data_IF_227888788183
#
_entry.id   IF_227888788183
#
_cell.length_a   1.000
_cell.length_b   1.000
_cell.length_c   1.000
_cell.angle_alpha   90.00
_cell.angle_beta   90.00
_cell.angle_gamma   90.00
#
_symmetry.space_group_name_H-M   'P 1'
#
loop_
_entity.id
_entity.type
_entity.pdbx_description
1 polymer ?
#
# COMPACT_ATOMS: atom_id res chain seq x y z
N UNK A 1 8.81 -29.84 40.85
CA UNK A 1 8.26 -29.08 40.71
C UNK A 1 8.37 -27.58 40.77
N UNK A 2 9.27 -27.37 41.56
CA UNK A 2 9.55 -25.94 42.60
C UNK A 2 10.98 -25.51 42.49
N UNK A 3 12.06 -25.83 41.01
CA UNK A 3 13.58 -25.50 41.23
C UNK A 3 13.67 -24.86 39.28
N UNK A 4 12.69 -24.16 39.07
CA UNK A 4 12.78 -23.55 37.87
C UNK A 4 13.05 -21.96 37.78
N UNK A 5 13.20 -21.20 39.16
CA UNK A 5 13.45 -20.01 39.59
C UNK A 5 14.45 -20.35 40.36
N UNK A 6 15.88 -20.00 40.48
CA UNK A 6 16.75 -19.82 41.50
C UNK A 6 16.70 -18.46 41.48
N UNK A 7 15.86 -17.16 42.05
CA UNK A 7 15.70 -16.02 42.47
C UNK A 7 16.65 -16.18 44.00
N UNK A 8 18.03 -16.03 43.54
CA UNK A 8 18.31 -16.49 44.92
C UNK A 8 19.35 -14.45 45.47
N UNK A 9 18.95 -13.97 45.04
CA UNK A 9 19.82 -12.47 45.11
C UNK A 9 18.52 -11.31 45.01
N UNK A 10 18.33 -10.06 45.63
CA UNK A 10 17.94 -8.69 45.49
C UNK A 10 18.01 -8.56 44.14
N UNK A 11 19.12 -8.62 42.86
CA UNK A 11 18.96 -8.66 41.64
C UNK A 11 18.33 -9.20 40.49
N UNK A 12 17.94 -10.52 41.20
CA UNK A 12 16.90 -11.35 40.25
C UNK A 12 15.71 -10.69 40.39
N UNK A 13 15.01 -10.23 41.61
CA UNK A 13 13.71 -9.34 41.35
C UNK A 13 14.03 -8.00 40.81
N UNK A 14 14.62 -7.52 40.73
CA UNK A 14 15.07 -6.13 40.09
C UNK A 14 14.85 -6.94 38.56
N UNK A 15 15.82 -7.64 37.63
CA UNK A 15 15.18 -7.76 36.38
C UNK A 15 13.94 -8.35 36.12
N UNK A 16 13.90 -9.24 36.86
CA UNK A 16 12.13 -9.69 36.69
C UNK A 16 11.17 -8.67 36.96
N UNK A 17 11.45 -7.76 37.76
CA UNK A 17 10.50 -6.18 37.99
C UNK A 17 10.63 -4.83 36.47
N UNK A 18 11.98 -5.14 36.14
CA UNK A 18 12.30 -4.40 35.05
C UNK A 18 11.76 -4.96 33.58
N UNK A 19 11.78 -6.72 33.58
CA UNK A 19 11.13 -7.59 31.95
C UNK A 19 9.71 -7.42 32.06
N UNK A 20 9.01 -7.24 33.20
CA UNK A 20 7.79 -7.22 33.68
C UNK A 20 7.36 -5.46 32.80
N UNK A 21 8.25 -4.39 33.61
CA UNK A 21 7.80 -3.01 33.10
C UNK A 21 7.96 -3.46 31.53
N UNK A 22 8.42 -4.02 30.73
CA UNK A 22 9.22 -3.68 29.66
C UNK A 22 7.96 -4.05 28.88
N UNK A 23 7.77 -5.34 29.16
CA UNK A 23 5.99 -5.67 28.67
C UNK A 23 5.24 -5.38 28.99
N UNK A 24 4.87 -4.50 29.46
CA UNK A 24 3.54 -3.32 30.09
C UNK A 24 3.61 -2.22 28.82
N UNK A 25 5.12 -1.79 28.99
CA UNK A 25 5.73 -0.63 27.54
C UNK A 25 5.22 -1.19 26.72
N UNK A 26 5.95 -2.41 26.35
CA UNK A 26 5.80 -2.83 24.85
C UNK A 26 4.68 -3.18 24.61
N UNK A 27 3.43 -3.62 25.27
CA UNK A 27 1.50 -3.48 25.16
C UNK A 27 0.92 -1.87 25.05
N UNK A 28 1.78 -1.20 25.87
CA UNK A 28 1.20 0.36 25.32
C UNK A 28 1.73 0.78 24.25
N UNK A 29 2.90 0.60 23.64
CA UNK A 29 3.61 1.19 22.43
C UNK A 29 2.69 1.24 21.27
N UNK A 30 1.80 -0.88 21.25
CA UNK A 30 0.85 -1.37 20.39
C UNK A 30 -0.50 -0.85 20.54
N UNK A 31 -0.55 -0.62 21.48
CA UNK A 31 -2.26 -0.32 21.91
C UNK A 31 -2.92 0.79 22.23
N UNK A 32 -2.01 1.93 22.99
CA UNK A 32 -1.93 3.31 22.92
C UNK A 32 -1.18 4.44 22.20
N UNK A 33 -1.72 4.30 20.89
CA UNK A 33 -1.58 5.44 19.74
C UNK A 33 -0.92 6.68 20.56
N UNK A 34 -1.82 7.63 21.67
CA UNK A 34 -1.09 8.53 22.10
C UNK A 34 -0.03 9.24 22.99
N UNK A 35 0.54 7.47 23.41
CA UNK A 35 1.70 7.36 24.24
C UNK A 35 2.41 7.96 23.64
N UNK A 36 2.84 7.04 22.25
CA UNK A 36 3.68 6.74 21.79
C UNK A 36 5.25 7.79 22.04
N UNK A 37 5.46 9.28 21.80
CA UNK A 37 6.35 9.80 22.43
C UNK A 37 6.95 9.31 23.26
N UNK A 38 6.52 8.86 24.41
CA UNK A 38 7.01 8.82 25.35
C UNK A 38 6.99 6.95 25.70
N UNK A 39 6.45 6.34 25.65
CA UNK A 39 6.71 4.80 25.87
C UNK A 39 7.92 4.45 24.62
N UNK A 40 7.88 4.66 23.38
CA UNK A 40 9.03 4.32 22.61
C UNK A 40 10.20 4.77 23.14
N UNK A 41 11.03 5.72 23.43
CA UNK A 41 12.25 5.76 24.42
C UNK A 41 12.01 5.43 25.84
N UNK A 42 10.94 5.33 26.17
CA UNK A 42 10.96 4.61 27.47
C UNK A 42 11.51 3.02 26.99
N UNK A 43 10.41 2.10 26.36
CA UNK A 43 11.04 0.95 25.70
C UNK A 43 12.52 0.68 25.71
N UNK A 44 13.15 1.59 24.80
CA UNK A 44 14.36 1.87 24.30
C UNK A 44 15.27 2.00 25.44
N UNK A 45 14.81 2.63 26.36
CA UNK A 45 15.72 2.78 28.00
C UNK A 45 15.83 1.65 28.48
N UNK A 46 14.67 1.25 28.98
CA UNK A 46 14.54 -0.18 29.49
C UNK A 46 15.22 -1.36 28.40
N UNK A 47 15.14 -1.75 27.24
CA UNK A 47 15.55 -2.55 26.61
C UNK A 47 17.42 -2.20 26.96
N UNK A 48 18.05 -0.78 26.69
CA UNK A 48 19.18 -0.67 26.99
C UNK A 48 19.63 -0.91 27.94
N UNK A 49 18.80 -1.10 28.94
CA UNK A 49 19.35 -1.53 30.46
C UNK A 49 20.00 -2.95 30.11
N UNK A 50 19.16 -3.41 29.81
CA UNK A 50 19.21 -5.08 29.92
C UNK A 50 20.24 -5.36 28.95
N UNK A 51 20.65 -4.67 27.73
CA UNK A 51 21.23 -4.65 26.07
C UNK A 51 23.28 -4.41 26.77
N UNK A 52 23.40 -3.64 27.63
CA UNK A 52 24.74 -3.10 28.37
C UNK A 52 24.74 -3.51 29.63
N UNK A 53 23.91 -3.98 30.64
CA UNK A 53 24.22 -4.44 32.12
C UNK A 53 23.83 -6.16 31.98
N UNK A 54 22.77 -6.87 31.23
CA UNK A 54 22.36 -8.12 31.56
C UNK A 54 23.19 -8.98 30.45
N UNK A 55 23.96 -7.99 29.58
CA UNK A 55 24.57 -8.70 28.15
C UNK A 55 23.50 -9.37 27.14
N UNK A 56 21.87 -8.85 27.41
CA UNK A 56 21.09 -9.52 26.80
C UNK A 56 20.53 -8.86 25.54
N UNK A 57 21.09 -8.97 24.41
CA UNK A 57 21.02 -8.15 23.09
C UNK A 57 19.65 -8.50 22.29
N UNK A 58 18.90 -9.50 22.62
CA UNK A 58 17.30 -9.69 22.18
C UNK A 58 16.13 -8.80 22.81
N UNK A 59 16.25 -8.13 23.90
CA UNK A 59 15.14 -7.23 24.51
C UNK A 59 15.55 -5.93 23.16
N UNK A 60 16.75 -5.79 22.49
CA UNK A 60 16.70 -4.50 22.08
C UNK A 60 16.15 -4.47 20.47
N UNK A 61 15.92 -5.71 19.73
CA UNK A 61 14.93 -6.08 18.95
C UNK A 61 13.50 -5.48 18.83
N UNK A 62 12.89 -6.05 19.65
CA UNK A 62 11.77 -4.96 19.47
C UNK A 62 11.20 -3.70 19.33
N UNK A 63 12.25 -2.53 19.91
CA UNK A 63 11.97 -1.38 19.58
C UNK A 63 12.53 -1.33 18.29
N UNK A 64 13.67 -2.33 17.76
CA UNK A 64 14.15 -2.20 16.27
C UNK A 64 12.97 -2.57 15.29
N UNK A 65 12.15 -3.20 15.80
CA UNK A 65 11.04 -3.48 14.80
C UNK A 65 9.53 -2.44 14.80
N UNK A 66 9.15 -1.69 15.71
CA UNK A 66 8.53 -0.52 15.84
C UNK A 66 9.17 0.46 14.81
N UNK A 67 10.11 0.33 14.25
CA UNK A 67 10.71 1.35 12.94
C UNK A 67 9.80 2.00 12.15
N UNK A 68 8.81 0.86 12.20
CA UNK A 68 7.33 0.74 10.66
C UNK A 68 6.70 1.80 11.36
N UNK A 69 6.10 1.66 13.02
CA UNK A 69 5.42 2.68 12.97
C UNK A 69 5.88 4.44 13.53
N UNK A 70 6.82 4.42 13.67
CA UNK A 70 7.71 5.32 13.67
C UNK A 70 7.62 6.14 12.16
N UNK A 71 8.17 5.39 11.34
CA UNK A 71 8.24 5.88 9.97
C UNK A 71 6.44 6.41 8.84
N UNK A 72 5.50 5.43 10.06
CA UNK A 72 4.02 5.65 9.61
C UNK A 72 3.80 7.13 10.07
N UNK A 73 3.97 7.53 11.48
CA UNK A 73 3.05 8.53 12.04
C UNK A 73 3.87 10.00 12.78
N UNK A 74 5.11 9.45 12.86
CA UNK A 74 6.05 10.50 12.79
C UNK A 74 6.65 11.45 11.92
N UNK A 75 7.46 12.37 11.99
CA UNK A 75 8.32 12.78 10.73
C UNK A 75 9.45 12.25 11.13
N UNK A 76 10.41 12.27 10.06
CA UNK A 76 11.80 11.89 9.68
C UNK A 76 12.76 12.00 11.25
N UNK A 77 12.84 13.26 11.30
CA UNK A 77 13.17 13.83 12.60
C UNK A 77 13.69 12.84 13.61
N UNK A 78 12.77 12.01 14.10
CA UNK A 78 11.80 11.76 15.19
C UNK A 78 12.82 9.97 14.96
N UNK A 79 12.79 9.55 13.87
CA UNK A 79 13.31 8.60 13.39
C UNK A 79 14.79 8.67 13.34
N UNK A 80 15.36 9.62 13.48
CA UNK A 80 16.86 9.95 13.05
C UNK A 80 17.19 10.24 14.83
N UNK A 81 16.80 10.14 15.59
CA UNK A 81 16.99 10.69 16.91
C UNK A 81 16.62 8.92 17.56
N UNK A 82 15.42 8.44 17.27
CA UNK A 82 15.47 6.86 17.48
C UNK A 82 16.48 5.88 17.07
N UNK A 83 16.96 5.94 15.68
CA UNK A 83 18.17 5.43 14.93
C UNK A 83 19.47 5.66 15.74
N UNK A 84 19.94 6.91 15.92
CA UNK A 84 20.79 7.59 16.85
C UNK A 84 21.54 6.74 17.86
N UNK A 85 20.18 6.83 18.74
CA UNK A 85 19.76 6.15 20.17
C UNK A 85 20.13 5.21 20.27
N UNK A 86 19.13 4.08 19.02
CA UNK A 86 19.78 2.69 19.40
C UNK A 86 20.68 2.16 19.00
N UNK A 87 22.13 2.93 17.76
CA UNK A 87 22.93 2.16 17.42
C UNK A 87 24.27 2.99 18.78
N UNK A 88 23.73 3.81 19.18
CA UNK A 88 24.77 4.31 20.03
C UNK A 88 24.60 3.14 21.55
N UNK A 89 23.48 2.97 22.11
CA UNK A 89 23.35 1.61 22.34
C UNK A 89 23.33 0.09 22.53
N UNK A 90 23.93 -0.63 21.01
CA UNK A 90 24.39 -1.37 20.66
C UNK A 90 25.54 -1.25 20.49
N UNK A 91 26.16 0.00 20.14
CA UNK A 91 27.73 0.70 20.35
C UNK A 91 28.23 -0.13 21.68
N UNK A 92 27.76 1.13 22.70
CA UNK A 92 28.06 0.98 23.99
C UNK A 92 27.71 -0.84 24.36
N UNK A 93 27.07 -1.23 23.69
CA UNK A 93 26.96 -3.23 24.75
C UNK A 93 27.75 -4.08 23.86
N UNK A 94 28.31 -3.45 22.55
CA UNK A 94 29.20 -4.50 22.11
C UNK A 94 30.64 -3.97 22.63
N UNK A 95 30.92 -2.95 22.94
CA UNK A 95 32.15 -2.36 23.86
C UNK A 95 32.40 -2.80 24.95
N UNK A 96 30.58 -2.99 25.85
CA UNK A 96 30.98 -3.57 26.76
C UNK A 96 31.06 -5.11 27.09
N UNK A 97 30.41 -5.67 25.82
CA UNK A 97 30.58 -7.42 25.65
C UNK A 97 32.37 -7.71 25.56
N UNK A 98 33.05 -6.65 24.61
CA UNK A 98 34.48 -6.68 24.55
C UNK A 98 34.96 -7.02 25.05
N UNK A 99 35.24 -5.83 26.24
CA UNK A 99 35.86 -5.66 27.88
C UNK A 99 35.82 -6.59 28.84
N UNK A 100 34.47 -7.54 28.38
CA UNK A 100 34.21 -8.35 29.43
C UNK A 100 34.74 -10.03 28.95
N UNK A 101 34.76 -10.39 27.98
CA UNK A 101 34.84 -11.31 26.95
C UNK A 101 35.61 -11.39 25.67
N UNK A 102 37.29 -10.92 26.10
CA UNK A 102 38.21 -10.63 24.37
C UNK A 102 37.68 -12.13 24.06
N UNK A 103 37.05 -11.92 22.57
CA UNK A 103 37.27 -12.59 21.72
C UNK A 103 36.00 -13.18 20.99
N UNK A 104 35.08 -12.36 21.82
CA UNK A 104 33.76 -13.24 21.01
C UNK A 104 33.44 -12.72 19.88
N UNK A 105 33.85 -11.39 19.36
CA UNK A 105 33.90 -10.94 18.01
C UNK A 105 34.51 -11.93 17.14
N UNK A 106 34.77 -13.02 16.98
CA UNK A 106 35.11 -13.64 16.09
C UNK A 106 35.06 -14.54 15.33
N UNK A 107 34.50 -14.22 14.05
CA UNK A 107 33.81 -15.04 12.98
C UNK A 107 33.35 -16.92 13.16
N UNK A 108 34.53 -17.23 14.09
CA UNK A 108 34.53 -18.54 14.11
C UNK A 108 33.43 -19.10 15.73
N UNK A 109 32.98 -17.71 16.65
CA UNK A 109 32.15 -17.99 17.42
C UNK A 109 30.69 -18.13 16.79
N UNK A 110 29.82 -19.41 17.22
CA UNK A 110 28.32 -19.31 16.90
C UNK A 110 27.51 -18.04 17.86
N UNK A 111 28.14 -17.64 18.86
CA UNK A 111 27.73 -16.57 19.86
C UNK A 111 27.65 -15.29 18.64
N UNK A 112 28.46 -15.17 17.82
CA UNK A 112 28.52 -13.51 16.86
C UNK A 112 26.65 -13.46 16.17
N UNK A 113 26.22 -14.91 16.19
CA UNK A 113 24.81 -14.46 15.53
C UNK A 113 23.99 -13.78 16.36
N UNK A 114 24.03 -13.87 17.51
CA UNK A 114 22.96 -13.23 18.20
C UNK A 114 23.32 -11.37 18.55
N UNK A 115 24.88 -10.82 18.41
CA UNK A 115 25.04 -9.89 17.91
C UNK A 115 24.45 -8.74 16.56
N UNK A 116 24.67 -9.90 15.07
CA UNK A 116 24.36 -9.71 14.12
C UNK A 116 22.87 -9.27 14.02
N UNK A 117 21.71 -10.16 14.39
CA UNK A 117 20.52 -10.18 14.20
C UNK A 117 19.88 -8.52 14.67
N UNK A 118 20.43 -8.53 15.92
CA UNK A 118 19.85 -7.11 16.43
C UNK A 118 19.75 -5.66 15.51
N UNK A 119 21.30 -5.93 15.16
CA UNK A 119 22.12 -4.99 14.14
C UNK A 119 21.41 -4.85 12.94
N UNK A 120 20.47 -5.49 12.43
CA UNK A 120 20.59 -5.60 11.00
C UNK A 120 18.86 -5.18 11.18
N UNK A 121 18.14 -6.25 12.63
CA UNK A 121 16.60 -5.80 12.38
C UNK A 121 16.21 -4.79 11.97
N UNK A 122 16.32 -3.33 12.49
CA UNK A 122 16.07 -1.89 11.82
C UNK A 122 16.19 -1.61 10.69
N UNK A 123 17.07 -2.07 9.59
CA UNK A 123 17.48 -1.53 8.62
C UNK A 123 16.20 -2.72 7.70
N UNK A 124 15.69 -3.97 8.38
CA UNK A 124 14.94 -4.48 7.53
C UNK A 124 13.37 -4.16 7.78
N UNK A 125 13.31 -3.87 9.62
CA UNK A 125 12.15 -3.21 9.56
C UNK A 125 11.51 -1.66 8.74
N UNK A 126 13.18 -1.10 8.80
CA UNK A 126 12.52 0.06 7.39
C UNK A 126 12.97 -0.30 6.17
N UNK A 127 13.33 -1.14 5.50
CA UNK A 127 13.07 -1.28 3.85
C UNK A 127 11.87 -2.35 3.77
N UNK A 128 11.01 -3.30 4.70
CA UNK A 128 9.86 -3.89 4.09
C UNK A 128 8.70 -2.60 4.62
N UNK A 129 8.88 -1.86 5.66
CA UNK A 129 7.84 -0.37 5.72
C UNK A 129 7.74 0.67 4.85
N UNK A 130 8.93 0.72 4.33
CA UNK A 130 8.62 1.72 3.05
C UNK A 130 8.41 0.83 1.54
N UNK A 131 8.63 -0.09 1.54
CA UNK A 131 8.05 -1.06 0.38
C UNK A 131 6.67 -0.96 0.51
N UNK A 132 6.31 -1.55 1.87
CA UNK A 132 4.52 -1.77 2.04
C UNK A 132 4.12 -0.27 1.91
N UNK A 133 4.34 0.78 2.27
CA UNK A 133 3.97 2.24 1.96
C UNK A 133 3.91 2.50 0.71
N UNK A 134 5.29 2.06 -0.16
CA UNK A 134 4.87 2.73 -1.67
C UNK A 134 4.63 2.00 -2.62
N UNK A 135 4.06 0.47 -2.17
CA UNK A 135 3.11 -0.30 -3.01
C UNK A 135 1.75 0.22 -2.56
N UNK A 136 1.55 0.67 -1.43
CA UNK A 136 -0.07 1.28 -0.79
C UNK A 136 -0.16 2.46 -1.97
N UNK A 137 0.48 2.82 -2.20
CA UNK A 137 0.53 3.70 -3.12
C UNK A 137 0.74 3.94 -4.29
N UNK A 138 1.67 2.75 -4.59
CA UNK A 138 1.67 2.53 -6.41
C UNK A 138 -0.07 1.93 -6.80
N UNK A 139 -0.77 1.12 -5.82
CA UNK A 139 -2.00 0.69 -5.48
C UNK A 139 -3.11 1.95 -5.86
N UNK A 140 -3.04 3.00 -5.10
CA UNK A 140 -4.15 4.06 -4.99
C UNK A 140 -3.62 5.07 -6.20
N UNK A 141 -2.54 5.10 -6.70
CA UNK A 141 -2.30 5.95 -8.00
C UNK A 141 -2.68 5.48 -9.53
N UNK A 142 -2.77 3.80 -9.13
CA UNK A 142 -3.08 2.72 -10.20
C UNK A 142 -4.61 2.98 -10.20
N UNK A 143 -5.57 2.82 -9.14
CA UNK A 143 -6.75 2.91 -8.93
C UNK A 143 -7.34 4.11 -9.47
N UNK A 144 -6.79 5.27 -9.11
CA UNK A 144 -7.02 6.58 -9.92
C UNK A 144 -7.24 6.41 -11.10
N UNK A 145 -5.88 5.97 -11.78
CA UNK A 145 -5.58 6.41 -12.84
C UNK A 145 -6.49 5.41 -13.78
N UNK A 146 -6.86 3.60 -13.47
CA UNK A 146 -8.18 3.38 -13.80
C UNK A 146 -9.12 4.08 -14.02
N UNK A 147 -9.71 4.55 -12.94
CA UNK A 147 -10.79 6.14 -12.78
C UNK A 147 -10.74 7.18 -14.15
N UNK A 148 -9.62 7.19 -14.54
CA UNK A 148 -9.73 8.28 -15.23
C UNK A 148 -9.53 7.47 -16.40
N UNK A 149 -8.87 6.99 -16.84
CA UNK A 149 -9.03 6.23 -18.20
C UNK A 149 -10.55 6.06 -18.49
N UNK A 150 -10.74 5.02 -17.84
CA UNK A 150 -12.69 4.63 -17.98
C UNK A 150 -13.28 5.42 -17.73
N UNK A 151 -13.24 6.54 -17.37
CA UNK A 151 -13.98 8.32 -17.08
C UNK A 151 -13.69 8.65 -19.04
N UNK A 152 -12.46 9.03 -19.14
CA UNK A 152 -11.82 9.53 -20.62
C UNK A 152 -12.36 9.12 -21.69
N UNK A 153 -11.84 7.33 -21.64
CA UNK A 153 -12.89 6.34 -22.68
C UNK A 153 -14.50 6.95 -22.78
N UNK A 154 -15.39 7.00 -22.07
CA UNK A 154 -16.58 6.72 -21.54
C UNK A 154 -17.22 8.28 -22.22
N UNK A 155 -16.59 9.01 -22.43
CA UNK A 155 -16.12 10.30 -22.63
C UNK A 155 -16.24 10.60 -23.92
N UNK A 156 -15.30 9.90 -24.92
CA UNK A 156 -14.62 9.77 -26.18
C UNK A 156 -16.29 8.84 -26.85
N UNK A 157 -16.30 7.46 -26.80
CA UNK A 157 -17.41 7.10 -26.65
C UNK A 157 -18.62 7.99 -27.00
N UNK A 158 -18.68 8.45 -25.53
CA UNK A 158 -20.44 9.71 -25.90
C UNK A 158 -19.90 10.68 -27.06
N UNK A 159 -18.84 11.47 -27.02
CA UNK A 159 -18.78 12.47 -27.92
C UNK A 159 -18.99 11.73 -29.78
N UNK A 160 -17.95 10.78 -30.13
CA UNK A 160 -18.26 9.39 -31.24
C UNK A 160 -19.73 9.49 -31.47
N UNK A 161 -20.18 8.76 -30.56
CA UNK A 161 -21.47 8.74 -30.61
C UNK A 161 -22.50 9.85 -30.90
N UNK A 162 -22.24 10.49 -30.42
CA UNK A 162 -22.91 12.24 -30.35
C UNK A 162 -23.07 13.05 -31.94
N UNK A 163 -21.75 12.63 -32.18
CA UNK A 163 -21.23 13.49 -33.54
C UNK A 163 -21.66 12.66 -34.99
N UNK A 164 -21.64 10.62 -34.48
CA UNK A 164 -22.10 10.04 -35.97
C UNK A 164 -23.67 10.10 -36.05
N UNK A 165 -24.25 9.93 -34.71
CA UNK A 165 -25.78 10.02 -35.04
C UNK A 165 -26.74 11.33 -34.88
N UNK A 166 -25.74 12.32 -34.27
CA UNK A 166 -26.04 13.65 -34.56
C UNK A 166 -26.32 13.80 -35.96
N UNK A 167 -25.07 13.73 -36.63
CA UNK A 167 -25.16 13.68 -37.99
C UNK A 167 -26.60 12.95 -39.36
N UNK A 168 -26.66 11.49 -38.59
CA UNK A 168 -27.53 10.85 -39.05
C UNK A 168 -29.17 11.17 -38.82
N UNK A 169 -28.98 11.57 -37.76
CA UNK A 169 -30.41 12.39 -37.38
C UNK A 169 -31.05 13.84 -38.05
N UNK A 170 -29.67 14.70 -38.32
CA UNK A 170 -29.96 15.75 -38.99
C UNK A 170 -30.20 15.09 -40.24
N UNK A 171 -29.50 14.17 -40.94
CA UNK A 171 -29.58 13.72 -42.61
C UNK A 171 -31.15 13.44 -42.97
N UNK A 172 -31.63 12.81 -41.71
CA UNK A 172 -33.22 11.92 -41.64
C UNK A 172 -33.98 12.91 -41.34
N UNK A 173 -33.92 14.00 -40.86
CA UNK A 173 -34.47 15.28 -40.80
C UNK A 173 -34.86 15.82 -42.46
N UNK A 174 -33.60 15.93 -42.86
CA UNK A 174 -33.53 16.62 -43.88
C UNK A 174 -34.05 16.18 -44.68
N UNK A 175 -33.82 14.38 -45.27
CA UNK A 175 -34.77 13.55 -46.31
C UNK A 175 -36.30 13.48 -45.86
N UNK A 176 -36.93 13.73 -44.62
CA UNK A 176 -38.30 13.17 -44.16
C UNK A 176 -38.75 14.85 -44.81
N UNK A 177 -38.23 15.87 -44.58
CA UNK A 177 -38.49 17.23 -44.89
C UNK A 177 -38.79 17.08 -46.63
N UNK A 178 -37.49 17.08 -47.19
CA UNK A 178 -37.85 16.49 -48.66
C UNK A 178 -39.01 15.57 -49.53
N UNK A 179 -38.90 14.54 -48.66
CA UNK A 179 -39.91 13.67 -49.16
C UNK A 179 -41.70 14.16 -48.81
N UNK A 180 -41.61 14.94 -47.83
CA UNK A 180 -42.74 15.96 -47.61
C UNK A 180 -43.05 16.84 -48.47
N UNK A 181 -42.07 17.49 -49.16
CA UNK A 181 -41.83 18.20 -50.50
C UNK A 181 -42.20 17.55 -51.98
N UNK A 182 -42.18 16.45 -52.12
CA UNK A 182 -41.94 15.53 -53.32
C UNK A 182 -43.83 14.53 -53.31
N UNK A 183 -44.46 14.90 -52.34
CA UNK A 183 -45.39 14.03 -51.79
C UNK A 183 -46.63 15.50 -52.99
N UNK A 184 -45.85 16.73 -52.65
CA UNK A 184 -47.29 17.52 -54.24
C UNK A 184 -46.55 17.44 -55.81
N UNK A 185 -44.72 17.47 -55.45
CA UNK A 185 -44.12 17.84 -56.65
C UNK A 185 -43.96 16.60 -57.62
N UNK A 186 -43.63 15.47 -57.17
CA UNK A 186 -43.16 14.08 -57.60
C UNK A 186 -43.18 12.82 -56.69
N UNK A 187 -44.80 12.56 -56.45
CA UNK A 187 -45.17 11.50 -55.80
C UNK A 187 -44.23 10.33 -55.74
N UNK A 188 -44.02 10.09 -57.32
CA UNK A 188 -43.42 8.65 -57.49
C UNK A 188 -41.92 8.23 -57.08
N UNK A 189 -41.31 9.90 -56.60
CA UNK A 189 -39.87 9.46 -56.03
C UNK A 189 -40.14 9.66 -54.19
N UNK A 190 -41.18 9.58 -53.75
CA UNK A 190 -41.36 9.73 -52.18
C UNK A 190 -40.95 8.11 -51.62
N UNK A 191 -41.14 7.23 -52.67
CA UNK A 191 -40.88 5.46 -51.89
C UNK A 191 -39.28 5.76 -51.64
N UNK A 192 -38.31 6.24 -52.48
CA UNK A 192 -37.10 6.13 -52.80
C UNK A 192 -36.26 7.04 -51.57
N UNK A 193 -36.87 8.25 -51.28
CA UNK A 193 -36.47 8.87 -50.31
C UNK A 193 -36.78 8.46 -49.01
N UNK A 194 -37.78 7.46 -48.81
CA UNK A 194 -38.46 6.54 -47.39
C UNK A 194 -37.56 5.37 -47.14
N UNK A 195 -37.15 4.75 -48.35
CA UNK A 195 -36.35 3.56 -47.92
C UNK A 195 -34.66 3.78 -47.66
N UNK A 196 -34.37 5.19 -48.29
CA UNK A 196 -33.23 5.77 -47.97
C UNK A 196 -33.28 6.14 -46.52
N UNK A 197 -34.25 6.40 -46.04
CA UNK A 197 -34.22 7.16 -44.60
C UNK A 197 -34.36 6.09 -43.49
N UNK A 198 -35.58 4.46 -44.21
CA UNK A 198 -35.14 3.60 -43.52
C UNK A 198 -33.79 2.41 -43.43
N UNK A 199 -32.69 2.93 -44.34
CA UNK A 199 -32.00 2.38 -44.75
C UNK A 199 -31.03 3.11 -43.71
N UNK A 200 -30.71 4.37 -43.58
CA UNK A 200 -29.92 4.91 -43.10
C UNK A 200 -30.12 4.83 -40.90
N UNK A 201 -31.85 4.54 -40.65
CA UNK A 201 -31.59 4.25 -39.70
C UNK A 201 -31.17 2.86 -38.87
N UNK A 202 -31.66 1.95 -40.16
CA UNK A 202 -30.86 0.20 -40.01
C UNK A 202 -29.38 0.46 -39.59
N UNK A 203 -28.63 1.41 -40.51
CA UNK A 203 -27.64 1.31 -40.50
C UNK A 203 -27.15 1.67 -39.19
N UNK A 204 -27.45 3.19 -39.09
CA UNK A 204 -27.20 3.45 -37.03
C UNK A 204 -27.36 2.77 -36.35
N UNK A 205 -28.53 2.08 -36.48
CA UNK A 205 -28.66 0.85 -35.14
C UNK A 205 -27.85 0.02 -35.22
N UNK A 206 -27.43 -0.28 -36.31
CA UNK A 206 -26.09 -1.53 -35.87
C UNK A 206 -24.85 -0.62 -36.04
N UNK A 207 -24.39 0.16 -35.87
CA UNK A 207 -23.85 0.92 -35.16
C UNK A 207 -23.47 1.07 -33.81
N UNK A 208 -24.33 1.32 -33.08
CA UNK A 208 -24.58 1.91 -31.86
C UNK A 208 -24.46 0.26 -31.38
N UNK A 209 -25.58 -0.80 -31.99
CA UNK A 209 -24.88 -2.46 -31.34
C UNK A 209 -23.89 -2.60 -31.43
N UNK A 210 -22.64 -2.53 -32.79
CA UNK A 210 -21.47 -2.78 -32.43
C UNK A 210 -20.62 -2.41 -31.36
N UNK A 211 -20.62 -0.74 -31.32
CA UNK A 211 -19.92 -0.13 -30.74
C UNK A 211 -20.54 -0.43 -28.82
N UNK A 212 -21.75 -0.77 -28.21
CA UNK A 212 -22.19 -1.74 -27.24
C UNK A 212 -21.63 -3.19 -26.90
N UNK A 213 -21.21 -4.01 -28.09
CA UNK A 213 -20.91 -5.05 -28.51
C UNK A 213 -19.23 -4.99 -27.69
N UNK A 214 -18.92 -4.54 -28.68
CA UNK A 214 -17.25 -3.66 -28.30
C UNK A 214 -16.73 -3.57 -26.37
N UNK A 215 -17.14 -2.63 -26.28
CA UNK A 215 -17.71 -1.85 -25.07
C UNK A 215 -17.85 -3.55 -23.83
N UNK A 216 -18.74 -3.98 -24.29
CA UNK A 216 -18.89 -5.50 -23.58
C UNK A 216 -17.54 -6.76 -23.57
N UNK A 217 -17.20 -6.67 -24.56
CA UNK A 217 -16.00 -7.06 -25.03
C UNK A 217 -14.29 -7.09 -24.10
N UNK A 218 -14.45 -6.28 -23.86
CA UNK A 218 -13.60 -5.28 -23.40
C UNK A 218 -13.18 -5.29 -21.86
N UNK A 219 -15.02 -5.27 -21.61
CA UNK A 219 -14.81 -5.66 -19.43
C UNK A 219 -14.87 -6.88 -19.41
N UNK A 220 -15.22 -7.64 -20.45
CA UNK A 220 -15.01 -8.87 -19.96
C UNK A 220 -13.42 -9.60 -19.93
N UNK A 221 -12.54 -9.06 -21.09
CA UNK A 221 -11.22 -9.31 -21.22
C UNK A 221 -10.29 -8.21 -19.80
N UNK A 222 -10.81 -7.50 -19.81
CA UNK A 222 -10.58 -6.74 -18.22
C UNK A 222 -10.56 -7.37 -17.02
N UNK A 223 -11.88 -8.26 -17.01
CA UNK A 223 -12.31 -9.40 -15.99
C UNK A 223 -11.55 -10.65 -16.33
N UNK A 224 -11.40 -11.23 -17.12
CA UNK A 224 -10.45 -12.65 -17.27
C UNK A 224 -8.84 -12.04 -16.62
N UNK A 225 -8.37 -10.97 -16.90
CA UNK A 225 -6.79 -10.17 -16.97
C UNK A 225 -6.72 -10.12 -15.25
N UNK A 226 -7.85 -10.02 -14.34
CA UNK A 226 -8.04 -9.55 -13.01
C UNK A 226 -7.80 -10.72 -12.23
N UNK A 227 -8.62 -11.58 -13.05
CA UNK A 227 -8.76 -13.50 -12.48
C UNK A 227 -7.67 -14.02 -12.34
N UNK A 228 -6.66 -13.75 -13.33
CA UNK A 228 -5.82 -14.45 -13.46
C UNK A 228 -4.18 -14.30 -12.67
N UNK A 229 -4.43 -13.48 -11.68
CA UNK A 229 -3.42 -13.22 -11.02
C UNK A 229 -3.99 -13.54 -9.44
#
# INVERSE_FOLDING_TARGET
MSEFVPVKSLNDWLWIGLGILFLIVYILVNEVDHWLPVTIPLELAIAGIFSIFALNNYMIIYPGWQVSFILARFPRKYFRWFAAAFYLIIFVSLWRVNQLHPGIININNPDMFNLIFPLVSPIIAYTVSRSVIHQRQLRQTNRRLQAIVRRGERERIARDLHDTLGQSFSMITLKTELAKKLLVKAPDRVAQELDDIAQTSRDDLQLVRSIVNDLHQQSLSEMMLMQGK
#
